data_IF_178264421443
#
_entry.id   IF_178264421443
#
_cell.length_a   1.000
_cell.length_b   1.000
_cell.length_c   1.000
_cell.angle_alpha   90.00
_cell.angle_beta   90.00
_cell.angle_gamma   90.00
#
_symmetry.space_group_name_H-M   'P 1'
#
loop_
_entity.id
_entity.type
_entity.pdbx_description
1 polymer ?
#
# COMPACT_ATOMS: atom_id res chain seq x y z
N UNK A 1 -13.33 33.87 13.68
CA UNK A 1 -12.36 33.33 14.46
C UNK A 1 -12.60 31.65 13.63
N UNK A 2 -11.30 30.86 13.26
CA UNK A 2 -11.82 29.91 12.39
C UNK A 2 -11.59 28.54 13.62
N UNK A 3 -12.56 27.67 13.87
CA UNK A 3 -12.65 26.56 15.00
C UNK A 3 -11.81 25.58 14.48
N UNK A 4 -10.92 25.07 14.29
CA UNK A 4 -9.68 24.25 14.62
C UNK A 4 -10.32 23.13 15.12
N UNK A 5 -10.87 22.14 15.13
CA UNK A 5 -11.26 21.23 15.19
C UNK A 5 -12.15 20.14 14.28
N UNK A 6 -11.44 20.18 13.26
CA UNK A 6 -11.98 18.96 12.92
C UNK A 6 -11.52 17.70 13.12
N UNK A 7 -12.38 17.16 14.00
CA UNK A 7 -13.08 15.55 14.45
C UNK A 7 -11.88 14.54 13.74
N UNK A 8 -10.81 14.34 14.62
CA UNK A 8 -10.42 12.75 14.37
C UNK A 8 -11.11 11.69 13.03
N UNK A 9 -11.25 11.95 11.67
CA UNK A 9 -11.84 11.00 11.09
C UNK A 9 -10.67 9.49 11.22
N UNK A 10 -11.21 8.52 12.39
CA UNK A 10 -10.71 7.33 12.00
C UNK A 10 -11.29 6.77 11.27
N UNK A 11 -11.51 7.00 10.06
CA UNK A 11 -12.24 6.36 8.48
C UNK A 11 -11.82 6.54 7.50
N UNK A 12 -10.24 6.99 7.08
CA UNK A 12 -9.26 7.10 6.62
C UNK A 12 -8.56 5.40 5.68
N UNK A 13 -8.92 4.37 6.51
CA UNK A 13 -9.07 3.20 6.47
C UNK A 13 -10.05 2.61 5.64
N UNK A 14 -10.91 3.37 4.65
CA UNK A 14 -11.71 2.37 3.77
C UNK A 14 -10.56 2.20 2.28
N UNK A 15 -9.60 2.01 2.98
CA UNK A 15 -8.59 1.19 1.89
C UNK A 15 -8.56 -0.11 1.59
N UNK A 16 -9.18 -0.29 0.13
CA UNK A 16 -9.01 -1.60 -0.30
C UNK A 16 -8.05 -1.97 -0.42
N UNK A 17 -6.81 -2.49 0.38
CA UNK A 17 -5.64 -2.71 0.56
C UNK A 17 -5.43 -3.92 -0.48
N UNK A 18 -5.04 -3.56 -1.68
CA UNK A 18 -4.29 -4.82 -2.61
C UNK A 18 -3.46 -5.19 -3.01
N UNK A 19 -3.20 -6.03 -2.57
CA UNK A 19 -1.66 -6.82 -2.86
C UNK A 19 -0.92 -6.34 -3.83
N UNK A 20 0.16 -6.67 -3.96
CA UNK A 20 1.37 -5.71 -5.54
C UNK A 20 0.41 -6.67 -6.27
N UNK A 21 0.85 -8.03 -6.15
CA UNK A 21 -0.09 -9.03 -6.93
C UNK A 21 -0.78 -8.96 -7.76
N UNK A 22 -2.02 -8.69 -6.83
CA UNK A 22 -3.43 -8.14 -7.62
C UNK A 22 -3.23 -6.99 -8.08
N UNK A 23 -2.82 -6.18 -7.87
CA UNK A 23 -2.28 -4.72 -8.89
C UNK A 23 -1.97 -5.07 -10.12
N UNK A 24 -0.75 -5.71 -10.16
CA UNK A 24 0.04 -6.42 -11.24
C UNK A 24 -1.18 -7.29 -12.64
N UNK A 25 -2.03 -8.20 -11.99
CA UNK A 25 -2.62 -8.73 -12.28
C UNK A 25 -3.98 -8.03 -12.91
N UNK A 26 -4.14 -7.01 -11.90
CA UNK A 26 -5.37 -6.11 -12.79
C UNK A 26 -4.79 -4.97 -13.80
N UNK A 27 -3.52 -4.69 -14.12
CA UNK A 27 -3.35 -4.54 -15.21
C UNK A 27 -2.62 -3.01 -14.73
N UNK A 28 -1.96 -3.16 -13.32
CA UNK A 28 -1.23 -1.44 -13.30
C UNK A 28 0.01 -1.76 -13.70
N UNK A 29 0.50 -0.79 -13.94
CA UNK A 29 2.35 -0.46 -14.91
C UNK A 29 3.05 -0.21 -13.56
N UNK A 30 2.45 0.64 -12.62
CA UNK A 30 2.89 1.45 -10.93
C UNK A 30 1.94 0.65 -10.25
N UNK A 31 2.51 0.15 -8.75
CA UNK A 31 2.14 0.35 -7.43
C UNK A 31 2.65 1.34 -6.84
N UNK A 32 1.92 2.34 -5.88
CA UNK A 32 2.55 3.00 -4.73
C UNK A 32 2.27 2.86 -3.47
N UNK A 33 3.22 2.83 -2.60
CA UNK A 33 2.96 2.21 -1.25
C UNK A 33 3.69 2.84 -0.32
N UNK A 34 2.92 3.38 0.71
CA UNK A 34 3.03 4.26 1.65
C UNK A 34 3.16 3.85 2.94
N UNK A 35 2.24 3.78 3.77
CA UNK A 35 2.55 3.43 5.25
C UNK A 35 3.10 2.49 5.55
N UNK A 36 3.10 1.27 4.51
CA UNK A 36 3.51 -0.30 4.96
C UNK A 36 5.13 -0.20 5.43
N UNK A 37 5.56 0.65 4.06
CA UNK A 37 7.05 0.75 4.25
C UNK A 37 7.44 1.72 5.50
N UNK A 38 6.97 2.90 5.46
CA UNK A 38 6.97 3.64 6.60
C UNK A 38 6.98 3.36 8.29
N UNK A 39 6.11 2.40 8.05
CA UNK A 39 6.15 2.17 9.51
C UNK A 39 6.81 0.30 9.63
N UNK A 40 7.10 0.07 9.03
CA UNK A 40 8.19 -1.51 8.77
C UNK A 40 8.95 -1.36 9.92
N UNK A 41 9.10 -2.24 10.44
CA UNK A 41 10.45 -2.71 11.18
C UNK A 41 11.49 -2.67 10.36
N UNK A 42 11.19 -3.59 9.35
CA UNK A 42 12.27 -4.16 8.32
C UNK A 42 11.96 -3.33 7.26
N UNK A 43 12.11 -2.01 6.59
CA UNK A 43 11.45 -1.81 5.05
C UNK A 43 12.27 -2.38 3.94
N UNK A 44 13.40 -3.25 4.36
CA UNK A 44 13.86 -3.77 2.89
C UNK A 44 13.06 -5.79 2.84
N UNK A 45 12.60 -5.83 4.23
CA UNK A 45 12.18 -6.94 4.08
C UNK A 45 10.56 -6.83 3.42
N UNK A 46 9.96 -6.22 3.81
CA UNK A 46 8.71 -5.30 2.88
C UNK A 46 8.93 -5.22 1.22
N UNK A 47 10.23 -4.48 1.12
CA UNK A 47 10.13 -4.31 -0.23
C UNK A 47 10.49 -5.79 -0.98
N UNK A 48 11.57 -6.09 -0.69
CA UNK A 48 11.44 -7.69 -1.12
C UNK A 48 10.45 -8.48 -1.37
N UNK A 49 9.66 -8.84 -0.05
CA UNK A 49 7.85 -9.53 -0.43
C UNK A 49 7.00 -8.95 -1.55
N UNK A 50 7.25 -7.05 -1.47
CA UNK A 50 6.69 -6.97 -2.89
C UNK A 50 7.39 -6.82 -4.11
N UNK A 51 8.30 -7.31 -4.06
CA UNK A 51 8.80 -7.61 -5.53
C UNK A 51 8.38 -8.84 -5.81
N UNK A 52 8.73 -10.02 -4.76
CA UNK A 52 8.26 -11.46 -4.96
C UNK A 52 6.69 -11.29 -5.91
N UNK A 53 5.97 -10.12 -4.85
CA UNK A 53 4.34 -10.42 -5.21
C UNK A 53 4.24 -10.22 -6.94
N UNK A 54 4.97 -8.66 -6.85
CA UNK A 54 5.23 -8.28 -8.80
C UNK A 54 5.63 -9.65 -9.54
N UNK A 55 6.36 -10.26 -9.37
CA UNK A 55 7.27 -11.34 -10.05
C UNK A 55 5.88 -12.14 -10.09
N UNK A 56 5.30 -12.73 -9.15
CA UNK A 56 3.90 -14.00 -9.15
C UNK A 56 3.05 -13.04 -10.14
N UNK A 57 2.90 -11.72 -10.04
CA UNK A 57 1.52 -11.42 -11.05
C UNK A 57 1.99 -11.15 -12.20
N UNK A 58 3.41 -10.84 -12.66
CA UNK A 58 3.85 -10.78 -13.79
C UNK A 58 3.85 -12.55 -14.92
N UNK A 59 4.00 -13.22 -13.90
CA UNK A 59 4.01 -15.12 -14.18
C UNK A 59 2.91 -15.80 -14.34
N UNK A 60 1.42 -14.66 -14.11
CA UNK A 60 0.52 -15.33 -14.08
C UNK A 60 -0.21 -14.84 -15.31
#
# INVERSE_FOLDING_TARGET
>A
SRPGKNVEIPEDDQKRIITAQDAIINGADYVVVGRPIRKAKDPVAVVESMQNEIQKGLAS
#
